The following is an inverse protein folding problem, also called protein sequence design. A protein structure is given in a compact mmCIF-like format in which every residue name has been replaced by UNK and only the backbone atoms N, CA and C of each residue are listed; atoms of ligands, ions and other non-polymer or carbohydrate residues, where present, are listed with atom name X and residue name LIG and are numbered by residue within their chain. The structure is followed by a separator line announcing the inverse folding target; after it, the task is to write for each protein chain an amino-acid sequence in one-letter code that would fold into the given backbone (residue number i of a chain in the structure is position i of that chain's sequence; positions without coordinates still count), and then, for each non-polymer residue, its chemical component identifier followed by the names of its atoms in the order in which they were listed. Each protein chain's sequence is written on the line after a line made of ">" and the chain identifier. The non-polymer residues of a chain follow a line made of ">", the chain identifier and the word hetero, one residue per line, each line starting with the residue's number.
data_IF_868294326249
#
_entry.id   IF_868294326249
#
_cell.length_a   1.000
_cell.length_b   1.000
_cell.length_c   1.000
_cell.angle_alpha   90.00
_cell.angle_beta   90.00
_cell.angle_gamma   90.00
#
_symmetry.space_group_name_H-M   'P 1'
#
loop_
_entity.id
_entity.type
_entity.pdbx_description
1 polymer ?
#
# COMPACT_ATOMS: atom_id res chain seq x y z
N UNK A 1 -33.61 13.18 42.90
CA UNK A 1 -34.39 13.86 42.05
C UNK A 1 -33.90 14.61 41.21
N UNK A 2 -34.71 14.73 39.55
CA UNK A 2 -33.79 14.67 38.54
C UNK A 2 -33.59 16.15 37.90
N UNK A 3 -32.68 16.76 37.09
CA UNK A 3 -32.26 17.45 36.02
C UNK A 3 -31.06 17.52 35.36
N UNK A 4 -30.71 16.27 34.66
CA UNK A 4 -31.13 15.75 33.04
C UNK A 4 -30.01 16.82 32.21
N UNK A 5 -28.45 16.38 31.99
CA UNK A 5 -28.00 16.71 30.83
C UNK A 5 -28.89 16.45 29.37
N UNK A 6 -28.23 17.35 28.53
CA UNK A 6 -28.45 17.07 27.03
C UNK A 6 -27.47 16.41 26.46
N UNK A 7 -26.90 15.15 26.13
CA UNK A 7 -25.91 14.96 24.94
C UNK A 7 -26.52 13.45 24.68
N UNK A 8 -27.15 13.79 23.01
CA UNK A 8 -27.64 12.17 22.52
C UNK A 8 -27.82 12.79 21.14
N UNK A 9 -27.03 12.81 20.27
CA UNK A 9 -27.30 12.41 18.44
C UNK A 9 -25.89 11.81 18.40
N UNK A 10 -25.52 10.71 18.20
CA UNK A 10 -24.60 9.37 16.74
C UNK A 10 -24.23 8.06 17.50
N UNK A 11 -25.19 7.77 19.02
CA UNK A 11 -25.24 5.82 19.08
C UNK A 11 -26.38 5.35 19.02
N UNK A 12 -26.64 5.30 17.70
CA UNK A 12 -27.89 4.68 17.32
C UNK A 12 -27.81 3.98 16.16
N UNK A 13 -26.79 3.17 15.93
CA UNK A 13 -26.77 1.76 14.91
C UNK A 13 -25.93 1.02 15.31
N UNK A 14 -26.06 -0.60 14.85
CA UNK A 14 -25.58 -1.81 15.75
C UNK A 14 -26.10 -1.98 16.84
N UNK A 15 -27.37 -3.05 16.66
CA UNK A 15 -28.13 -4.30 17.35
C UNK A 15 -28.84 -4.59 16.21
N UNK A 16 -28.35 -5.72 15.93
CA UNK A 16 -29.48 -7.07 15.22
C UNK A 16 -27.82 -7.97 14.07
N UNK A 17 -28.55 -9.15 14.47
CA UNK A 17 -28.09 -10.09 13.43
C UNK A 17 -27.12 -11.51 13.52
N UNK A 18 -28.06 -12.27 14.74
CA UNK A 18 -26.84 -13.23 15.35
C UNK A 18 -27.14 -14.82 13.98
N UNK A 19 -26.47 -15.27 13.48
CA UNK A 19 -26.55 -15.79 12.17
C UNK A 19 -26.90 -17.49 12.70
N UNK A 20 -27.78 -18.03 12.26
CA UNK A 20 -28.34 -19.75 12.75
C UNK A 20 -27.22 -20.45 12.23
N UNK A 21 -27.46 -21.93 12.46
CA UNK A 21 -26.28 -22.73 12.02
C UNK A 21 -26.99 -23.66 10.84
N UNK A 22 -26.12 -23.79 9.85
CA UNK A 22 -26.07 -24.70 9.04
C UNK A 22 -26.01 -26.32 8.86
N UNK A 23 -27.16 -26.50 8.39
CA UNK A 23 -26.95 -28.38 8.56
C UNK A 23 -26.50 -29.21 7.78
N UNK A 24 -25.50 -29.57 7.82
CA UNK A 24 -24.96 -31.03 7.17
C UNK A 24 -25.94 -31.61 6.61
N UNK A 25 -25.37 -32.09 4.92
CA UNK A 25 -25.78 -33.27 4.64
C UNK A 25 -25.38 -34.36 4.70
N UNK A 26 -25.93 -35.36 4.56
CA UNK A 26 -26.04 -37.28 5.02
C UNK A 26 -24.82 -37.52 3.48
N UNK A 27 -23.97 -38.58 4.55
CA UNK A 27 -23.28 -39.36 3.45
C UNK A 27 -24.05 -40.86 2.95
N UNK A 28 -24.35 -40.58 1.59
CA UNK A 28 -25.00 -41.82 1.23
C UNK A 28 -23.78 -42.78 0.54
N UNK A 29 -23.83 -43.85 1.24
CA UNK A 29 -22.98 -45.45 0.54
C UNK A 29 -23.14 -45.54 -0.72
N UNK A 30 -22.23 -45.39 -1.74
CA UNK A 30 -22.70 -46.74 -2.91
C UNK A 30 -21.57 -47.26 -3.34
N UNK A 31 -21.53 -48.63 -3.44
CA UNK A 31 -20.55 -49.55 -3.22
C UNK A 31 -19.47 -49.52 -4.64
N UNK A 32 -18.88 -50.61 -4.28
CA UNK A 32 -17.56 -51.30 -5.30
C UNK A 32 -17.78 -51.80 -6.51
N UNK A 33 -17.18 -51.74 -7.77
CA UNK A 33 -17.72 -52.18 -9.02
C UNK A 33 -16.68 -52.18 -9.71
N UNK A 34 -15.23 -53.13 -10.14
CA UNK A 34 -14.16 -53.04 -11.43
C UNK A 34 -14.62 -53.08 -12.26
N UNK A 35 -14.42 -52.34 -13.28
CA UNK A 35 -13.41 -53.14 -14.55
C UNK A 35 -13.96 -51.77 -15.98
N UNK A 36 -12.06 -51.62 -16.07
CA UNK A 36 -12.12 -51.43 -17.58
C UNK A 36 -12.00 -50.15 -18.17
N UNK A 37 -11.61 -49.50 -19.16
CA UNK A 37 -11.08 -48.78 -20.33
C UNK A 37 -11.89 -47.18 -20.19
N UNK A 38 -10.68 -46.64 -20.50
CA UNK A 38 -11.20 -45.22 -20.67
C UNK A 38 -9.74 -45.03 -22.05
N UNK A 39 -10.33 -44.53 -23.12
CA UNK A 39 -9.01 -43.90 -24.09
C UNK A 39 -9.34 -42.29 -23.90
N UNK A 40 -7.75 -42.48 -23.23
CA UNK A 40 -7.13 -41.25 -23.34
C UNK A 40 -6.56 -40.85 -25.03
N UNK A 41 -7.07 -39.21 -25.11
CA UNK A 41 -6.77 -38.48 -26.20
C UNK A 41 -4.60 -38.72 -25.90
N UNK A 42 -4.72 -39.13 -27.25
CA UNK A 42 -3.07 -39.08 -27.53
C UNK A 42 -2.52 -37.73 -27.57
N UNK A 43 -1.90 -37.15 -26.56
CA UNK A 43 -1.01 -35.82 -26.74
C UNK A 43 0.07 -36.15 -27.28
N UNK A 44 0.95 -35.66 -28.55
CA UNK A 44 1.97 -35.57 -29.06
C UNK A 44 3.18 -35.87 -28.17
N UNK A 45 3.29 -36.91 -28.27
CA UNK A 45 4.73 -37.25 -27.40
C UNK A 45 5.55 -36.77 -28.33
N UNK A 46 6.57 -35.82 -28.42
CA UNK A 46 7.55 -35.45 -28.87
C UNK A 46 8.63 -36.54 -28.96
N UNK A 47 9.25 -37.73 -29.71
CA UNK A 47 9.81 -38.54 -29.72
C UNK A 47 11.38 -37.92 -29.17
N UNK A 48 11.99 -38.69 -28.37
CA UNK A 48 13.60 -38.54 -28.14
C UNK A 48 14.53 -38.53 -29.28
N UNK A 49 15.57 -37.17 -29.51
CA UNK A 49 15.62 -37.86 -30.91
C UNK A 49 17.06 -38.67 -31.27
N UNK A 50 16.68 -39.61 -31.76
CA UNK A 50 18.24 -40.50 -32.12
C UNK A 50 19.42 -40.06 -32.45
N UNK A 51 19.43 -38.85 -32.81
CA UNK A 51 20.99 -38.21 -32.82
C UNK A 51 20.86 -36.79 -32.30
N UNK A 52 21.36 -36.48 -31.42
CA UNK A 52 21.50 -35.25 -30.73
C UNK A 52 23.00 -34.40 -31.40
N UNK A 53 23.22 -33.63 -32.04
CA UNK A 53 24.55 -33.33 -32.98
C UNK A 53 24.70 -31.74 -31.81
N UNK A 54 24.15 -31.48 -30.94
CA UNK A 54 24.70 -30.30 -30.01
C UNK A 54 24.95 -30.45 -28.95
N UNK A 55 26.28 -30.17 -28.63
CA UNK A 55 26.62 -29.95 -27.14
C UNK A 55 25.58 -29.76 -25.79
N UNK A 56 24.48 -30.17 -24.77
CA UNK A 56 24.66 -30.11 -23.61
C UNK A 56 24.82 -28.44 -23.41
N UNK A 57 24.35 -27.43 -22.79
CA UNK A 57 24.55 -26.40 -22.23
C UNK A 57 24.98 -26.54 -20.66
N UNK A 58 25.68 -26.60 -20.22
CA UNK A 58 26.16 -26.52 -19.10
C UNK A 58 25.33 -26.01 -17.93
N UNK A 59 24.48 -25.83 -17.41
CA UNK A 59 23.88 -24.73 -16.57
C UNK A 59 24.69 -24.31 -15.62
N UNK A 60 25.49 -23.49 -14.99
CA UNK A 60 26.09 -22.73 -14.13
C UNK A 60 25.21 -21.51 -13.86
N UNK A 61 24.73 -22.44 -12.53
CA UNK A 61 23.50 -21.68 -11.39
C UNK A 61 24.25 -20.16 -11.03
N UNK A 62 25.38 -19.68 -10.71
CA UNK A 62 25.98 -18.53 -10.15
C UNK A 62 25.35 -17.66 -11.30
N UNK A 63 26.06 -18.01 -12.52
CA UNK A 63 26.00 -17.07 -13.76
C UNK A 63 24.55 -17.10 -13.99
N UNK A 64 23.66 -18.00 -13.84
CA UNK A 64 22.47 -17.75 -14.21
C UNK A 64 21.25 -17.04 -13.36
N UNK A 65 21.83 -17.00 -12.06
CA UNK A 65 21.56 -16.53 -11.28
C UNK A 65 21.91 -14.66 -10.69
N UNK A 66 23.21 -14.60 -10.94
CA UNK A 66 23.62 -13.23 -11.58
C UNK A 66 22.89 -12.23 -12.70
N UNK A 67 22.47 -13.47 -14.02
CA UNK A 67 21.78 -12.77 -14.69
C UNK A 67 20.89 -11.85 -14.66
N UNK A 68 19.55 -12.43 -13.61
CA UNK A 68 18.47 -12.30 -14.05
C UNK A 68 18.67 -10.47 -12.52
N UNK A 69 19.31 -10.39 -11.92
CA UNK A 69 19.43 -8.95 -11.08
C UNK A 69 19.46 -8.43 -11.90
N UNK A 70 19.63 -8.09 -13.68
CA UNK A 70 19.89 -7.18 -15.03
C UNK A 70 18.44 -6.57 -15.41
N UNK A 71 17.62 -7.64 -15.32
CA UNK A 71 16.17 -7.44 -15.65
C UNK A 71 15.56 -6.20 -15.74
N UNK A 72 15.84 -5.61 -14.67
CA UNK A 72 15.09 -4.63 -14.05
C UNK A 72 15.70 -3.03 -13.72
N UNK A 73 16.62 -2.30 -14.65
CA UNK A 73 17.10 -1.10 -14.21
C UNK A 73 18.66 -1.70 -14.28
N UNK A 74 19.61 -0.52 -13.50
CA UNK A 74 21.30 -1.21 -13.69
C UNK A 74 21.97 -0.94 -15.04
N UNK A 75 22.51 -1.20 -15.56
CA UNK A 75 23.68 -0.29 -16.78
C UNK A 75 22.97 -0.52 -18.01
N UNK A 76 22.06 -1.91 -18.27
CA UNK A 76 21.07 -2.21 -19.22
C UNK A 76 19.62 -1.48 -19.23
N UNK A 77 19.54 -0.41 -18.55
CA UNK A 77 18.34 0.11 -18.07
C UNK A 77 17.56 0.36 -19.18
N UNK A 78 17.97 0.98 -20.54
CA UNK A 78 17.52 1.34 -21.41
C UNK A 78 17.16 0.50 -22.44
N UNK A 79 17.59 -1.01 -22.25
CA UNK A 79 16.95 -2.49 -23.25
C UNK A 79 16.20 -3.41 -22.43
N UNK A 80 16.58 -3.13 -20.90
CA UNK A 80 15.62 -4.43 -20.39
C UNK A 80 13.76 -3.68 -19.88
N UNK A 81 13.41 -4.58 -18.84
CA UNK A 81 11.97 -4.18 -18.86
C UNK A 81 11.72 -2.59 -18.65
N UNK A 82 12.86 -2.33 -17.35
CA UNK A 82 12.42 -0.80 -17.11
C UNK A 82 12.48 0.34 -18.15
N UNK A 83 13.02 -0.19 -19.53
CA UNK A 83 12.68 0.84 -20.91
C UNK A 83 10.96 0.96 -21.57
N UNK A 84 10.66 -0.18 -20.64
CA UNK A 84 8.71 -0.02 -21.25
C UNK A 84 7.91 -0.16 -20.20
N UNK A 85 8.38 0.26 -19.05
CA UNK A 85 7.50 0.75 -17.46
C UNK A 85 6.39 1.95 -17.81
N UNK A 86 6.83 2.54 -18.51
CA UNK A 86 6.07 3.82 -19.26
C UNK A 86 5.81 4.22 -20.46
N UNK A 87 4.23 4.34 -21.01
CA UNK A 87 4.35 4.64 -22.10
C UNK A 87 4.51 6.05 -22.56
N UNK A 88 3.75 6.79 -21.83
CA UNK A 88 4.03 8.42 -22.11
C UNK A 88 3.93 9.42 -20.76
N UNK A 89 4.64 10.39 -20.58
CA UNK A 89 5.07 11.48 -19.63
C UNK A 89 5.02 12.48 -19.85
N UNK A 90 4.02 13.49 -19.59
CA UNK A 90 3.88 14.61 -20.10
C UNK A 90 3.82 15.67 -19.14
N UNK A 91 4.37 16.73 -18.86
CA UNK A 91 4.59 18.02 -17.77
C UNK A 91 4.36 19.79 -18.24
N UNK A 92 3.93 19.35 -19.41
CA UNK A 92 3.93 20.68 -20.61
C UNK A 92 2.76 21.72 -20.14
N UNK A 93 2.80 22.87 -19.97
CA UNK A 93 1.88 23.85 -19.28
C UNK A 93 0.10 23.31 -19.70
N UNK A 94 0.26 22.75 -21.27
CA UNK A 94 -0.94 22.21 -22.22
C UNK A 94 -1.72 20.64 -21.30
N UNK A 95 -0.39 20.62 -20.38
CA UNK A 95 -1.49 19.73 -19.82
C UNK A 95 -1.29 19.60 -18.38
N UNK A 96 -0.49 19.90 -17.35
CA UNK A 96 -0.65 20.22 -16.10
C UNK A 96 -0.27 22.26 -15.77
N UNK A 97 -0.96 22.45 -15.34
CA UNK A 97 -0.68 23.93 -14.15
C UNK A 97 -0.77 23.90 -13.02
N UNK A 98 0.38 24.75 -12.45
CA UNK A 98 0.25 24.22 -10.80
C UNK A 98 0.50 26.09 -10.27
N UNK A 99 -0.19 26.21 -8.95
CA UNK A 99 0.14 27.49 -8.18
C UNK A 99 0.24 27.02 -7.23
N UNK A 100 1.37 27.73 -6.34
CA UNK A 100 1.54 27.57 -5.04
C UNK A 100 1.32 28.70 -4.29
N UNK A 101 0.92 28.35 -2.98
CA UNK A 101 0.99 29.64 -1.58
C UNK A 101 1.75 28.87 -0.19
N UNK A 102 2.56 29.82 0.25
CA UNK A 102 3.78 29.53 0.79
C UNK A 102 3.06 29.41 2.33
N UNK A 103 2.74 28.99 3.19
CA UNK A 103 2.12 29.42 5.08
C UNK A 103 3.02 30.12 5.25
N UNK A 104 2.77 30.96 5.94
CA UNK A 104 3.44 31.97 7.33
C UNK A 104 4.30 31.08 8.18
N UNK A 105 5.81 31.55 8.41
CA UNK A 105 6.28 30.87 9.40
C UNK A 105 5.74 29.26 9.44
N UNK A 106 5.92 28.83 10.09
CA UNK A 106 5.93 27.69 10.35
C UNK A 106 4.50 26.76 11.08
N UNK A 107 3.69 28.11 10.35
CA UNK A 107 1.75 27.70 10.52
C UNK A 107 1.82 26.58 9.58
N UNK A 108 0.40 25.82 10.47
CA UNK A 108 -0.24 24.73 9.27
C UNK A 108 -1.83 25.20 8.90
N UNK A 109 -1.81 26.01 8.60
CA UNK A 109 -3.14 26.73 8.08
C UNK A 109 -4.17 24.87 7.76
N UNK A 110 -5.20 25.25 8.03
CA UNK A 110 -6.27 24.26 7.41
C UNK A 110 -6.60 24.46 6.23
N UNK A 111 -7.10 23.78 5.36
CA UNK A 111 -7.84 23.58 3.98
C UNK A 111 -8.26 25.11 3.75
N UNK A 112 -9.71 25.00 4.41
CA UNK A 112 -10.19 26.07 4.23
C UNK A 112 -9.74 27.80 4.34
N UNK A 113 -8.46 27.60 5.36
CA UNK A 113 -7.82 28.76 5.55
C UNK A 113 -6.98 29.14 4.20
N UNK A 114 -6.08 28.04 3.80
CA UNK A 114 -5.11 27.80 2.56
C UNK A 114 -5.77 28.42 1.32
N UNK A 115 -7.08 27.49 1.21
CA UNK A 115 -7.66 28.06 -0.09
C UNK A 115 -8.53 29.38 -0.25
N UNK A 116 -8.17 30.44 1.14
CA UNK A 116 -8.72 31.90 0.99
C UNK A 116 -7.26 32.71 0.02
N UNK A 117 -6.38 32.38 0.09
CA UNK A 117 -5.06 32.47 -0.30
C UNK A 117 -4.74 32.97 -1.67
N UNK A 118 -4.17 34.20 -1.45
CA UNK A 118 -3.66 34.20 -2.91
C UNK A 118 -2.29 33.19 -3.20
N UNK A 119 -2.42 32.56 -4.28
CA UNK A 119 -1.75 31.33 -4.91
C UNK A 119 -0.72 32.35 -6.54
N UNK A 120 0.11 31.75 -6.30
CA UNK A 120 0.93 32.30 -7.72
C UNK A 120 1.60 31.39 -8.47
N UNK A 121 1.60 31.47 -9.42
CA UNK A 121 2.23 30.38 -10.65
C UNK A 121 3.46 29.99 -10.16
N UNK A 122 3.54 28.10 -10.23
CA UNK A 122 4.97 27.21 -9.92
C UNK A 122 4.60 26.06 -10.88
N UNK A 123 6.43 25.84 -10.96
CA UNK A 123 6.61 25.38 -11.73
C UNK A 123 7.11 23.67 -11.32
N UNK A 124 7.86 22.94 -12.23
CA UNK A 124 8.86 21.43 -11.92
C UNK A 124 9.95 22.20 -11.74
N UNK A 125 11.02 21.94 -10.70
CA UNK A 125 11.99 22.87 -10.81
C UNK A 125 12.42 23.60 -9.28
N UNK A 126 10.98 24.17 -9.42
CA UNK A 126 10.93 25.35 -7.94
C UNK A 126 11.75 24.85 -6.54
N UNK A 127 12.40 26.03 -6.05
CA UNK A 127 13.02 25.35 -4.57
C UNK A 127 11.82 26.26 -3.61
N UNK A 128 11.31 25.44 -2.48
CA UNK A 128 10.70 26.03 -1.36
C UNK A 128 10.85 25.68 -0.20
N UNK A 129 10.72 25.80 0.90
CA UNK A 129 11.27 25.86 2.32
C UNK A 129 11.06 26.93 3.15
N UNK A 130 11.92 26.74 4.62
CA UNK A 130 12.99 25.96 4.67
C UNK A 130 12.12 24.33 5.52
N UNK A 131 13.11 23.91 6.33
CA UNK A 131 11.90 22.82 7.17
C UNK A 131 10.98 23.21 8.07
N UNK A 132 9.98 22.20 7.88
CA UNK A 132 8.66 22.40 8.82
C UNK A 132 8.03 23.57 8.46
N UNK A 133 8.43 24.43 6.83
CA UNK A 133 7.02 25.20 6.54
C UNK A 133 6.20 24.51 6.03
N UNK A 134 4.67 24.88 5.45
CA UNK A 134 3.74 24.09 4.71
C UNK A 134 3.67 24.72 3.65
N UNK A 135 3.49 24.34 2.40
CA UNK A 135 2.81 25.07 1.28
C UNK A 135 1.95 24.25 0.20
N UNK A 136 0.80 25.03 0.00
CA UNK A 136 -0.09 24.66 -0.39
C UNK A 136 -0.34 25.02 -2.21
N UNK A 137 -0.46 23.80 -3.27
CA UNK A 137 -0.66 23.48 -4.47
C UNK A 137 -1.85 23.75 -5.02
N UNK A 138 -2.18 24.36 -5.94
CA UNK A 138 -3.44 24.25 -6.69
C UNK A 138 -3.00 23.75 -8.13
N UNK A 139 -3.58 22.41 -8.56
CA UNK A 139 -3.22 21.40 -9.83
C UNK A 139 -4.42 21.56 -10.62
N UNK A 140 -4.36 22.15 -11.69
CA UNK A 140 -5.05 21.68 -13.16
C UNK A 140 -4.83 20.94 -13.68
N UNK A 141 -4.82 19.46 -14.29
CA UNK A 141 -4.72 18.21 -15.34
C UNK A 141 -5.41 18.57 -16.17
N UNK A 142 -5.03 19.05 -17.22
CA UNK A 142 -6.16 18.68 -18.57
C UNK A 142 -5.66 17.43 -19.36
N UNK A 143 -6.40 16.71 -19.69
CA UNK A 143 -6.55 14.69 -19.81
C UNK A 143 -7.72 14.88 -20.82
N UNK A 144 -7.28 15.18 -21.79
CA UNK A 144 -8.24 14.84 -23.39
C UNK A 144 -8.80 13.57 -23.42
N UNK A 145 -9.89 13.40 -23.22
CA UNK A 145 -10.30 12.39 -23.70
C UNK A 145 -9.77 11.10 -24.53
N UNK A 146 -9.85 12.18 -25.56
CA UNK A 146 -9.70 11.23 -27.30
C UNK A 146 -8.03 11.50 -26.80
N UNK A 147 -6.97 11.69 -26.17
CA UNK A 147 -5.61 11.63 -26.13
C UNK A 147 -5.26 10.19 -24.92
N UNK A 148 -6.36 10.06 -24.20
CA UNK A 148 -5.85 9.16 -22.46
C UNK A 148 -6.61 8.50 -22.30
N UNK A 149 -8.25 8.06 -23.30
CA UNK A 149 -8.98 6.56 -22.94
C UNK A 149 -8.61 5.74 -22.82
N UNK A 150 -7.85 5.05 -24.10
CA UNK A 150 -6.78 3.83 -24.35
C UNK A 150 -6.09 3.65 -23.57
N UNK A 151 -5.95 4.57 -22.39
CA UNK A 151 -4.74 3.78 -21.18
C UNK A 151 -5.40 3.17 -20.34
N UNK A 152 -5.48 1.76 -19.69
CA UNK A 152 -6.05 1.29 -18.27
C UNK A 152 -6.11 2.57 -17.29
N UNK A 153 -4.63 3.00 -17.37
CA UNK A 153 -4.35 3.84 -15.96
C UNK A 153 -3.70 5.03 -16.66
N UNK A 154 -3.92 5.91 -15.89
CA UNK A 154 -3.28 7.60 -16.19
C UNK A 154 -3.01 7.76 -14.50
N UNK A 155 -1.77 8.21 -14.04
CA UNK A 155 -1.24 9.00 -12.81
C UNK A 155 -0.75 10.22 -13.31
N UNK A 156 -1.05 11.09 -11.78
CA UNK A 156 -0.27 12.48 -11.64
C UNK A 156 0.99 12.03 -10.73
N UNK A 157 2.07 12.14 -11.07
CA UNK A 157 3.06 11.96 -10.19
C UNK A 157 3.92 13.07 -9.90
N UNK A 158 3.49 13.68 -8.08
CA UNK A 158 4.01 14.85 -7.93
C UNK A 158 5.16 14.34 -6.41
N UNK A 159 6.36 15.00 -6.96
CA UNK A 159 7.34 14.65 -5.81
C UNK A 159 8.30 16.11 -5.65
N UNK A 160 7.29 16.41 -4.47
CA UNK A 160 7.99 17.46 -4.01
C UNK A 160 9.48 17.34 -3.15
N UNK A 161 9.76 16.35 -3.34
CA UNK A 161 10.95 15.34 -2.52
C UNK A 161 10.93 15.49 -0.81
N UNK A 162 9.53 15.90 -0.04
CA UNK A 162 9.05 15.44 1.05
C UNK A 162 7.64 15.12 0.95
N UNK A 163 7.04 15.43 2.42
CA UNK A 163 5.77 14.56 2.59
C UNK A 163 4.84 15.60 2.09
N UNK A 164 4.06 14.96 1.43
CA UNK A 164 2.35 15.49 0.97
C UNK A 164 1.25 15.05 1.38
N UNK A 165 -0.02 15.73 1.24
CA UNK A 165 -1.36 14.99 0.88
C UNK A 165 -2.53 15.88 0.06
N UNK A 166 -2.87 14.99 -0.82
CA UNK A 166 -3.52 15.30 -2.37
C UNK A 166 -5.11 15.11 -1.34
N UNK A 167 -5.60 16.26 -1.61
CA UNK A 167 -7.20 16.42 -1.65
C UNK A 167 -7.82 16.86 -3.10
N UNK A 168 -9.42 16.59 -2.93
CA UNK A 168 -10.57 17.05 -3.90
C UNK A 168 -10.49 18.69 -3.32
N UNK A 169 -10.87 19.03 -4.49
CA UNK A 169 -10.95 20.53 -4.58
C UNK A 169 -12.62 21.35 -3.47
N UNK A 170 -12.95 20.71 -2.99
CA UNK A 170 -14.05 20.39 -1.33
C UNK A 170 -13.29 20.31 -0.17
N UNK A 171 -11.96 19.94 -0.33
CA UNK A 171 -10.75 19.82 0.94
C UNK A 171 -11.50 18.20 1.71
N UNK A 172 -11.96 17.36 0.82
CA UNK A 172 -11.62 15.62 0.94
C UNK A 172 -10.47 15.24 0.94
N UNK A 173 -9.43 14.39 1.59
CA UNK A 173 -8.23 13.73 1.74
C UNK A 173 -8.22 12.44 0.76
N UNK A 174 -7.26 12.22 0.19
CA UNK A 174 -7.48 11.40 -1.03
C UNK A 174 -6.38 10.66 -0.95
N UNK A 175 -5.19 11.20 -0.59
CA UNK A 175 -4.21 10.12 -0.94
C UNK A 175 -2.61 10.71 -0.81
N UNK A 176 -1.62 9.81 0.61
CA UNK A 176 -0.85 10.83 0.47
C UNK A 176 0.98 10.25 0.12
N UNK A 177 1.45 11.48 -0.05
CA UNK A 177 2.66 11.40 -1.02
C UNK A 177 4.00 11.15 0.18
N UNK A 178 4.59 10.49 -0.27
CA UNK A 178 6.13 10.51 0.50
C UNK A 178 7.43 10.51 -0.85
N UNK A 179 7.90 12.30 -0.64
CA UNK A 179 8.62 12.45 -2.16
C UNK A 179 9.99 12.15 -1.80
N UNK A 180 11.13 12.39 -2.34
CA UNK A 180 12.31 12.03 -2.34
C UNK A 180 12.72 10.79 -3.07
N UNK A 181 14.03 10.20 -2.56
CA UNK A 181 14.13 9.12 -3.15
C UNK A 181 14.33 7.31 -2.23
N UNK A 182 14.75 6.61 -3.20
CA UNK A 182 14.42 5.21 -2.22
C UNK A 182 13.56 4.46 -1.90
N UNK A 183 13.19 3.51 -1.35
CA UNK A 183 11.92 2.49 -1.24
C UNK A 183 10.92 2.86 -1.03
N UNK A 184 10.83 3.99 -0.26
CA UNK A 184 9.74 4.60 0.37
C UNK A 184 8.69 5.36 -0.60
N UNK A 185 9.69 5.87 -1.08
CA UNK A 185 9.49 6.73 -2.31
C UNK A 185 7.57 6.41 -2.73
N UNK A 186 7.03 6.98 -2.16
CA UNK A 186 5.61 7.55 -3.21
C UNK A 186 5.25 8.32 -3.73
N UNK A 187 4.31 8.84 -4.97
CA UNK A 187 4.49 9.99 -5.58
C UNK A 187 3.26 10.18 -6.60
N UNK A 188 3.07 8.42 -6.59
CA UNK A 188 2.23 8.45 -7.74
C UNK A 188 0.28 8.53 -7.49
N UNK A 189 -0.40 9.77 -8.02
CA UNK A 189 -1.53 9.63 -7.92
C UNK A 189 -2.44 8.91 -9.28
N UNK A 190 -3.14 7.75 -8.70
CA UNK A 190 -4.24 7.67 -10.17
C UNK A 190 -5.40 8.35 -10.38
N UNK A 191 -5.80 9.12 -10.97
CA UNK A 191 -6.28 10.04 -11.99
C UNK A 191 -8.22 9.15 -12.16
N UNK A 192 -8.66 9.46 -11.27
CA UNK A 192 -10.17 8.88 -11.41
C UNK A 192 -10.72 8.76 -12.95
N UNK A 193 -11.12 7.43 -13.27
CA UNK A 193 -11.81 7.36 -14.62
C UNK A 193 -13.12 8.57 -14.91
N UNK A 194 -13.45 8.90 -14.02
CA UNK A 194 -14.96 10.11 -13.92
C UNK A 194 -14.25 11.06 -14.20
N UNK A 195 -13.05 11.71 -13.86
CA UNK A 195 -11.99 13.28 -14.39
C UNK A 195 -11.59 12.76 -15.95
N UNK A 196 -10.99 11.74 -16.24
CA UNK A 196 -10.28 11.59 -17.37
C UNK A 196 -11.40 11.25 -18.49
N UNK A 197 -12.99 10.88 -18.18
CA UNK A 197 -13.88 11.57 -18.83
C UNK A 197 -14.20 12.90 -18.97
N UNK A 198 -14.12 13.58 -18.14
CA UNK A 198 -14.57 14.85 -17.78
C UNK A 198 -13.28 15.72 -18.50
N UNK A 199 -12.26 15.13 -19.00
CA UNK A 199 -10.95 16.22 -20.10
C UNK A 199 -9.87 16.95 -18.82
N UNK A 200 -10.66 17.21 -17.26
CA UNK A 200 -9.83 17.96 -16.25
C UNK A 200 -9.81 17.16 -15.20
N UNK A 201 -9.12 17.23 -14.43
CA UNK A 201 -9.03 17.11 -13.02
C UNK A 201 -8.36 18.22 -12.27
N UNK A 202 -8.84 18.67 -11.36
CA UNK A 202 -8.62 19.58 -10.67
C UNK A 202 -8.30 18.69 -9.20
N UNK A 203 -7.17 19.26 -8.20
CA UNK A 203 -6.83 18.69 -7.28
C UNK A 203 -5.97 19.71 -6.46
N UNK A 204 -5.92 19.37 -4.87
CA UNK A 204 -5.22 20.36 -4.18
C UNK A 204 -3.96 19.83 -3.49
N UNK A 205 -2.87 19.99 -3.19
CA UNK A 205 -2.01 19.09 -2.73
C UNK A 205 -1.25 20.13 -1.57
N UNK A 206 -1.03 19.76 -0.20
CA UNK A 206 -0.32 20.32 1.22
C UNK A 206 0.40 19.49 1.09
N UNK A 207 2.11 20.12 0.92
CA UNK A 207 3.01 20.12 1.58
C UNK A 207 3.88 20.20 2.85
N UNK A 208 4.49 19.19 3.15
CA UNK A 208 5.13 19.99 4.97
C UNK A 208 6.90 19.68 4.39
N UNK A 209 7.84 20.56 4.45
CA UNK A 209 9.32 20.56 4.51
C UNK A 209 9.67 19.88 5.33
N UNK A 210 9.36 18.25 5.23
CA UNK A 210 10.49 17.17 6.21
C UNK A 210 10.00 15.89 5.47
N UNK A 211 11.51 15.33 5.69
CA UNK A 211 11.07 13.38 4.75
C UNK A 211 10.61 12.70 5.99
N UNK A 212 10.35 11.31 5.45
CA UNK A 212 9.52 10.49 6.69
C UNK A 212 10.32 10.48 8.15
N UNK A 213 11.14 10.79 8.15
CA UNK A 213 11.87 10.43 9.21
C UNK A 213 12.28 12.11 9.88
N UNK A 214 11.48 13.18 9.28
CA UNK A 214 11.99 14.31 10.45
C UNK A 214 13.35 15.11 9.03
N UNK A 215 14.13 15.99 9.55
CA UNK A 215 15.30 16.35 8.35
C UNK A 215 16.31 15.59 7.85
N UNK A 216 16.40 14.48 8.80
CA UNK A 216 17.70 13.98 8.64
C UNK A 216 18.26 12.64 7.84
N UNK A 217 16.90 12.76 6.40
CA UNK A 217 17.14 11.41 5.47
C UNK A 217 17.36 10.44 6.45
N UNK A 218 16.96 9.67 7.55
CA UNK A 218 17.01 8.22 8.14
C UNK A 218 18.01 8.42 9.20
N UNK A 219 18.81 9.36 9.33
CA UNK A 219 19.32 9.76 11.12
C UNK A 219 19.04 10.68 11.99
N UNK A 220 19.17 10.53 13.25
CA UNK A 220 18.73 10.81 14.56
C UNK A 220 19.55 11.81 14.97
N UNK A 221 20.12 12.52 14.26
CA UNK A 221 20.66 13.93 14.69
C UNK A 221 20.36 15.26 14.36
N UNK A 222 20.98 15.81 15.12
CA UNK A 222 19.78 17.52 15.50
C UNK A 222 18.91 17.64 13.88
N UNK A 223 17.62 18.09 13.97
CA UNK A 223 17.13 18.50 12.73
C UNK A 223 17.49 19.93 12.08
N UNK A 224 18.21 19.67 10.66
CA UNK A 224 18.29 20.93 10.00
C UNK A 224 17.61 21.75 9.81
N UNK A 225 17.36 22.99 10.02
CA UNK A 225 16.14 24.10 10.19
C UNK A 225 16.59 24.79 8.74
N UNK A 226 16.96 24.49 8.03
CA UNK A 226 17.31 25.61 6.83
C UNK A 226 17.67 24.28 5.31
N UNK A 227 16.96 23.43 5.74
CA UNK A 227 16.62 21.94 4.71
C UNK A 227 15.25 22.64 3.35
N UNK A 228 15.80 22.65 2.12
CA UNK A 228 15.13 23.07 1.75
C UNK A 228 14.93 21.95 0.04
N UNK A 229 13.88 22.18 0.05
CA UNK A 229 13.25 21.18 -1.18
C UNK A 229 12.90 21.64 -2.75
N UNK A 230 12.69 20.87 -3.37
CA UNK A 230 12.64 20.54 -4.73
C UNK A 230 11.36 20.36 -5.35
N UNK A 231 10.66 20.23 -6.53
CA UNK A 231 9.52 19.88 -6.69
C UNK A 231 10.31 18.67 -8.11
N UNK A 232 10.45 17.90 -7.82
CA UNK A 232 11.28 17.10 -9.06
C UNK A 232 10.30 16.58 -9.93
N UNK A 233 9.12 16.67 -9.49
CA UNK A 233 8.19 15.93 -10.91
C UNK A 233 6.91 16.38 -10.43
N UNK A 234 6.38 17.19 -11.63
CA UNK A 234 4.50 17.09 -11.71
C UNK A 234 4.04 16.99 -13.05
N UNK A 235 4.40 15.71 -13.13
CA UNK A 235 3.79 15.05 -14.13
C UNK A 235 2.61 14.11 -14.63
N UNK A 236 2.04 13.78 -15.87
CA UNK A 236 1.20 13.12 -16.02
C UNK A 236 1.65 12.10 -16.60
N UNK A 237 1.59 10.72 -15.93
CA UNK A 237 2.33 9.76 -16.63
C UNK A 237 1.14 8.37 -16.95
N UNK A 238 1.73 7.47 -17.93
CA UNK A 238 0.84 6.89 -18.59
C UNK A 238 1.84 5.32 -18.11
N UNK A 239 1.51 4.66 -17.31
CA UNK A 239 2.08 3.50 -16.97
C UNK A 239 1.53 2.44 -17.67
N UNK A 240 2.74 1.49 -18.13
CA UNK A 240 2.42 0.37 -18.60
C UNK A 240 2.27 -1.07 -18.04
N UNK A 241 0.75 -0.97 -18.21
CA UNK A 241 0.38 -1.78 -16.92
C UNK A 241 0.84 -3.31 -17.18
N UNK A 242 0.89 -3.53 -18.19
CA UNK A 242 0.99 -5.46 -18.51
C UNK A 242 3.08 -5.15 -18.43
N UNK A 243 3.43 -4.31 -17.97
CA UNK A 243 5.17 -4.24 -17.75
C UNK A 243 5.31 -4.27 -16.87
N UNK A 244 4.16 -3.34 -16.05
CA UNK A 244 4.17 -3.59 -14.32
C UNK A 244 3.95 -4.56 -13.68
N UNK A 245 2.71 -5.64 -14.26
CA UNK A 245 2.89 -6.76 -13.81
C UNK A 245 4.11 -7.66 -14.06
N UNK A 246 4.36 -7.37 -15.19
CA UNK A 246 5.48 -8.65 -15.16
C UNK A 246 6.79 -8.12 -14.58
N UNK A 247 6.75 -6.71 -14.12
CA UNK A 247 7.75 -6.34 -13.16
C UNK A 247 7.40 -7.04 -11.77
N UNK A 248 6.36 -7.14 -10.95
CA UNK A 248 5.97 -7.62 -10.13
C UNK A 248 6.60 -8.87 -9.97
N UNK A 249 5.70 -9.84 -11.18
CA UNK A 249 6.18 -11.11 -11.64
C UNK A 249 7.60 -11.65 -11.31
N UNK A 250 8.54 -10.80 -11.79
CA UNK A 250 9.23 -11.08 -12.03
C UNK A 250 10.52 -10.88 -10.88
N UNK A 251 9.98 -9.82 -10.19
CA UNK A 251 10.66 -9.51 -8.44
C UNK A 251 10.33 -10.53 -7.68
N UNK A 252 8.93 -10.91 -7.66
CA UNK A 252 8.54 -12.06 -7.05
C UNK A 252 9.89 -13.84 -7.38
N UNK A 253 9.40 -13.90 -8.46
CA UNK A 253 10.72 -14.89 -9.23
C UNK A 253 11.84 -14.90 -8.23
N UNK A 254 12.44 -13.74 -8.61
CA UNK A 254 14.01 -12.82 -8.09
C UNK A 254 14.13 -13.09 -6.52
N UNK A 255 12.92 -13.25 -5.38
CA UNK A 255 12.85 -12.88 -3.98
C UNK A 255 12.69 -14.57 -4.11
N UNK A 256 12.45 -15.44 -4.42
CA UNK A 256 12.17 -16.71 -4.67
C UNK A 256 13.38 -17.24 -4.87
N UNK A 257 13.96 -17.10 -5.68
CA UNK A 257 15.76 -17.49 -5.96
C UNK A 257 16.52 -17.04 -4.96
N UNK A 258 16.76 -15.55 -4.71
CA UNK A 258 17.42 -15.26 -3.75
C UNK A 258 17.04 -15.50 -2.56
N UNK A 259 15.93 -15.72 -1.73
CA UNK A 259 15.40 -16.06 -0.34
C UNK A 259 15.81 -17.99 -0.09
N UNK A 260 15.20 -18.71 -1.25
CA UNK A 260 15.22 -20.18 -1.26
C UNK A 260 16.10 -20.63 -1.18
N UNK A 261 16.84 -22.21 -0.39
CA UNK A 261 18.22 -22.38 -0.31
C UNK A 261 17.95 -23.31 -1.67
N UNK A 262 19.22 -23.24 -2.02
CA UNK A 262 20.29 -23.45 -3.47
C UNK A 262 19.78 -24.43 -4.33
N UNK A 263 19.22 -25.61 -4.00
CA UNK A 263 18.49 -26.66 -4.32
C UNK A 263 17.40 -27.15 -4.23
N UNK A 264 16.50 -26.40 -3.61
CA UNK A 264 15.34 -26.70 -3.52
C UNK A 264 14.32 -27.08 -5.15
N UNK A 265 13.36 -27.52 -5.32
CA UNK A 265 12.66 -27.66 -6.16
C UNK A 265 12.14 -26.19 -7.09
N UNK A 266 11.41 -25.78 -6.26
CA UNK A 266 10.46 -24.25 -5.99
C UNK A 266 11.83 -23.07 -6.37
N UNK A 267 12.77 -23.47 -5.96
CA UNK A 267 13.74 -22.51 -5.77
C UNK A 267 14.70 -22.56 -8.10
N UNK A 268 14.75 -23.92 -7.71
CA UNK A 268 15.16 -24.07 -9.33
C UNK A 268 13.98 -23.78 -10.37
N UNK A 269 12.78 -24.00 -10.18
CA UNK A 269 12.07 -23.79 -10.95
C UNK A 269 11.84 -22.68 -11.18
N UNK A 270 11.73 -21.49 -10.43
CA UNK A 270 11.66 -19.82 -10.09
C UNK A 270 13.16 -19.25 -10.88
N UNK A 271 14.28 -19.76 -10.83
CA UNK A 271 14.97 -19.67 -11.46
C UNK A 271 15.13 -19.73 -13.21
N UNK A 272 14.70 -21.05 -13.76
CA UNK A 272 14.76 -21.12 -14.91
C UNK A 272 13.18 -20.57 -15.40
N UNK A 273 12.21 -19.98 -14.49
CA UNK A 273 11.26 -19.59 -15.24
C UNK A 273 11.61 -18.46 -15.36
N UNK A 274 11.88 -17.52 -14.42
CA UNK A 274 12.95 -16.02 -14.78
C UNK A 274 14.23 -15.63 -15.89
N UNK A 275 14.58 -16.96 -16.14
CA UNK A 275 15.61 -17.09 -17.35
C UNK A 275 15.40 -17.04 -18.68
N UNK A 276 13.73 -17.85 -18.91
CA UNK A 276 12.93 -18.19 -20.00
C UNK A 276 12.13 -16.82 -20.06
N UNK A 277 11.83 -16.43 -19.12
CA UNK A 277 10.92 -14.62 -19.05
C UNK A 277 12.10 -13.49 -19.76
N UNK A 278 13.12 -13.63 -19.29
CA UNK A 278 14.49 -13.02 -20.00
C UNK A 278 14.71 -12.89 -21.51
N UNK A 279 14.41 -14.50 -21.95
CA UNK A 279 14.70 -14.74 -23.00
C UNK A 279 13.56 -14.38 -23.85
N UNK A 280 12.28 -14.20 -23.84
CA UNK A 280 10.98 -14.49 -23.83
C UNK A 280 10.54 -12.92 -24.41
N UNK A 281 11.20 -12.13 -23.49
CA UNK A 281 10.90 -10.67 -23.77
C UNK A 281 11.90 -9.72 -24.48
N UNK A 282 11.58 -9.28 -25.15
CA UNK A 282 11.55 -8.19 -26.23
C UNK A 282 11.15 -6.74 -25.92
N UNK A 283 12.03 -5.77 -25.33
CA UNK A 283 11.44 -4.31 -25.04
C UNK A 283 11.18 -3.78 -26.96
N UNK A 284 11.33 -4.41 -27.50
CA UNK A 284 10.93 -3.90 -29.20
C UNK A 284 9.92 -4.62 -29.65
N UNK A 285 9.17 -5.53 -28.63
CA UNK A 285 8.24 -6.17 -29.00
C UNK A 285 7.21 -6.32 -27.88
N UNK A 286 6.13 -4.98 -28.17
CA UNK A 286 5.26 -5.56 -26.85
C UNK A 286 4.28 -6.50 -27.00
N UNK A 287 4.50 -7.29 -27.62
CA UNK A 287 3.68 -8.71 -27.76
C UNK A 287 4.28 -9.45 -26.66
N UNK A 288 5.72 -9.43 -26.59
CA UNK A 288 6.69 -10.25 -25.87
C UNK A 288 6.37 -10.07 -24.43
N UNK A 289 5.92 -8.87 -23.84
CA UNK A 289 5.19 -9.36 -22.55
C UNK A 289 4.28 -10.07 -21.93
N UNK A 290 3.35 -10.40 -22.56
CA UNK A 290 2.26 -11.15 -22.95
C UNK A 290 3.17 -12.49 -22.71
N UNK A 291 3.76 -12.47 -23.43
CA UNK A 291 5.14 -14.32 -23.78
C UNK A 291 5.84 -14.63 -22.47
N UNK A 292 6.10 -13.39 -21.54
CA UNK A 292 6.75 -13.18 -20.64
C UNK A 292 6.06 -13.83 -19.79
N UNK A 293 4.97 -13.18 -19.01
CA UNK A 293 4.02 -13.31 -18.64
C UNK A 293 2.99 -14.62 -18.24
N UNK A 294 3.11 -15.25 -19.43
CA UNK A 294 2.72 -16.48 -19.86
C UNK A 294 3.66 -17.93 -19.02
N UNK A 295 4.58 -17.64 -19.64
CA UNK A 295 6.11 -18.23 -18.70
C UNK A 295 5.53 -18.35 -17.55
N UNK A 296 5.76 -17.42 -16.21
CA UNK A 296 5.49 -16.91 -15.20
C UNK A 296 4.47 -17.51 -14.32
N UNK A 297 3.06 -18.16 -14.89
CA UNK A 297 2.03 -18.88 -14.92
C UNK A 297 2.60 -20.42 -14.40
N UNK A 298 3.89 -20.96 -15.10
CA UNK A 298 4.50 -22.34 -14.45
C UNK A 298 4.72 -22.09 -13.11
N UNK A 299 4.60 -21.10 -12.38
CA UNK A 299 5.20 -21.36 -11.04
C UNK A 299 3.25 -20.71 -10.30
N UNK A 300 3.15 -19.42 -10.75
CA UNK A 300 1.96 -19.07 -9.89
C UNK A 300 0.70 -19.57 -10.18
N UNK A 301 0.46 -20.60 -11.06
CA UNK A 301 -0.56 -21.10 -11.57
C UNK A 301 -1.19 -20.63 -12.67
N UNK A 302 -1.93 -20.93 -13.44
CA UNK A 302 -2.70 -20.47 -14.88
C UNK A 302 -3.55 -19.52 -14.42
N UNK A 303 -3.66 -18.30 -14.62
CA UNK A 303 -4.13 -16.96 -14.61
C UNK A 303 -4.40 -16.59 -12.97
N UNK A 304 -3.86 -16.44 -12.53
CA UNK A 304 -3.44 -16.32 -11.25
C UNK A 304 -3.48 -15.01 -10.86
N UNK A 305 -3.66 -14.37 -11.52
CA UNK A 305 -3.82 -12.37 -11.69
C UNK A 305 -5.36 -12.12 -11.71
N UNK A 306 -5.88 -12.96 -12.65
CA UNK A 306 -7.60 -12.89 -12.53
C UNK A 306 -8.14 -13.34 -11.94
N UNK A 307 -7.96 -14.79 -10.87
CA UNK A 307 -8.69 -14.84 -10.05
C UNK A 307 -9.37 -14.08 -9.60
N UNK A 308 -10.96 -13.92 -9.21
CA UNK A 308 -11.61 -12.91 -8.59
C UNK A 308 -11.27 -11.51 -8.34
N UNK A 309 -10.55 -11.50 -9.54
CA UNK A 309 -9.81 -9.75 -9.50
C UNK A 309 -8.18 -9.70 -8.96
N UNK A 310 -7.79 -11.03 -8.94
CA UNK A 310 -7.02 -10.98 -7.86
C UNK A 310 -6.53 -11.55 -6.78
N UNK A 311 -7.70 -11.37 -6.12
CA UNK A 311 -7.84 -11.88 -4.49
C UNK A 311 -8.00 -12.98 -4.72
N UNK A 312 -8.19 -13.94 -5.16
CA UNK A 312 -9.28 -15.30 -5.23
C UNK A 312 -7.46 -16.29 -4.86
N UNK A 313 -6.18 -15.40 -4.93
CA UNK A 313 -5.46 -16.56 -4.66
C UNK A 313 -5.15 -16.62 -3.21
N UNK A 314 -5.96 -16.05 -2.36
CA UNK A 314 -6.49 -16.23 -1.09
C UNK A 314 -7.33 -17.43 -1.19
N UNK A 315 -8.05 -17.79 -2.02
CA UNK A 315 -9.71 -18.59 -1.76
C UNK A 315 -8.86 -20.01 -0.90
N UNK A 316 -9.63 -20.47 0.26
CA UNK A 316 -9.05 -21.87 0.64
C UNK A 316 -7.98 -21.35 1.78
N UNK A 317 -7.67 -20.14 1.98
CA UNK A 317 -6.40 -19.93 2.79
C UNK A 317 -7.02 -20.19 4.67
N UNK A 318 -8.42 -20.20 4.21
CA UNK A 318 -9.40 -20.15 5.30
C UNK A 318 -9.66 -20.93 6.50
N UNK A 319 -10.01 -22.07 4.85
CA UNK A 319 -10.43 -23.85 5.21
C UNK A 319 -9.45 -24.22 6.82
N UNK A 320 -10.28 -24.81 7.24
CA UNK A 320 -9.62 -25.78 8.43
C UNK A 320 -8.91 -26.84 7.48
N UNK A 321 -8.54 -27.53 6.40
CA UNK A 321 -7.95 -28.57 5.75
C UNK A 321 -6.84 -29.46 6.95
N UNK A 322 -7.27 -30.27 7.12
CA UNK A 322 -6.16 -31.63 7.20
C UNK A 322 -4.63 -31.38 6.92
N UNK A 323 -4.08 -31.65 8.28
CA UNK A 323 -2.60 -31.21 8.14
C UNK A 323 -1.22 -30.08 7.02
N UNK A 324 -1.90 -30.28 5.58
CA UNK A 324 -1.47 -29.70 4.52
C UNK A 324 -2.57 -28.67 3.89
N UNK A 325 -3.31 -28.15 4.47
CA UNK A 325 -4.24 -26.51 4.54
C UNK A 325 -4.34 -25.61 4.75
N UNK A 326 -3.81 -25.62 6.04
CA UNK A 326 -3.04 -24.75 7.50
C UNK A 326 -3.07 -23.30 6.63
N UNK A 327 -3.45 -22.28 6.71
CA UNK A 327 -2.77 -21.42 6.73
C UNK A 327 -1.69 -20.97 7.93
N UNK A 328 -0.17 -21.30 7.50
CA UNK A 328 0.54 -20.79 8.47
C UNK A 328 1.53 -19.63 8.89
N UNK A 329 0.62 -18.75 7.36
CA UNK A 329 1.65 -16.82 7.54
C UNK A 329 0.25 -15.95 7.41
N UNK A 330 -0.08 -15.35 8.49
CA UNK A 330 -0.91 -14.11 8.67
C UNK A 330 -0.68 -12.95 8.42
N UNK A 331 -1.08 -12.08 7.35
CA UNK A 331 -0.33 -10.72 6.60
C UNK A 331 -1.20 -9.69 7.34
N UNK A 332 -1.01 -8.78 7.70
CA UNK A 332 -2.04 -7.86 8.31
C UNK A 332 -1.05 -6.01 7.49
N UNK A 333 -1.62 -5.22 7.33
CA UNK A 333 -1.20 -3.77 6.98
C UNK A 333 -0.61 -3.56 8.40
N UNK A 334 -0.03 -2.82 8.70
CA UNK A 334 0.17 -1.72 9.99
C UNK A 334 1.17 -0.80 9.26
N UNK A 335 0.96 0.73 10.14
CA UNK A 335 1.59 1.64 9.71
C UNK A 335 1.79 2.35 11.67
N UNK A 336 2.84 1.91 11.76
CA UNK A 336 3.57 2.71 13.16
C UNK A 336 3.59 3.92 12.48
N UNK A 337 3.00 5.11 13.33
CA UNK A 337 3.60 6.45 13.52
C UNK A 337 4.16 6.71 14.90
N UNK A 338 5.01 6.93 15.30
CA UNK A 338 5.42 7.90 16.33
C UNK A 338 4.98 9.39 16.52
N UNK A 339 4.23 9.08 17.57
CA UNK A 339 3.44 10.12 18.28
C UNK A 339 4.27 11.40 17.77
N UNK A 340 6.03 11.40 19.02
CA UNK A 340 6.41 12.19 18.75
C UNK A 340 8.10 11.21 18.67
N UNK A 341 8.59 11.86 17.55
CA UNK A 341 10.22 11.15 17.70
C UNK A 341 10.91 12.02 17.19
N UNK A 342 11.21 11.72 15.94
CA UNK A 342 11.95 13.22 15.08
C UNK A 342 10.93 14.64 14.30
N UNK A 343 9.87 14.62 14.88
CA UNK A 343 9.13 15.54 14.30
C UNK A 343 8.01 15.69 15.33
N UNK A 344 7.89 17.19 15.73
CA UNK A 344 6.76 17.71 16.33
C UNK A 344 5.29 16.82 16.43
N UNK A 345 4.35 17.00 17.07
CA UNK A 345 2.90 16.37 17.27
C UNK A 345 1.85 16.83 16.07
N UNK A 346 2.06 18.31 15.29
CA UNK A 346 1.27 19.06 14.25
C UNK A 346 2.22 17.95 13.35
N UNK A 347 3.30 17.61 13.03
CA UNK A 347 3.52 16.78 11.67
C UNK A 347 3.11 15.75 11.67
N UNK A 348 2.98 15.21 13.47
CA UNK A 348 1.95 13.39 13.29
C UNK A 348 0.65 13.68 12.69
N UNK A 349 -0.12 15.12 12.98
CA UNK A 349 -2.08 14.77 12.90
C UNK A 349 -1.71 14.55 11.46
N UNK A 350 -0.60 15.34 10.43
CA UNK A 350 -0.92 15.63 8.95
C UNK A 350 -0.28 13.91 8.27
N UNK A 351 0.80 13.11 9.48
CA UNK A 351 0.93 12.23 9.36
C UNK A 351 -0.41 11.08 8.90
N UNK A 352 -0.74 10.99 9.99
CA UNK A 352 -2.08 10.08 10.36
C UNK A 352 -3.04 10.15 9.22
N UNK A 353 -3.33 11.36 8.89
CA UNK A 353 -4.23 11.79 7.91
C UNK A 353 -3.64 11.53 6.54
N UNK A 354 -2.35 11.49 6.09
CA UNK A 354 -2.07 10.95 4.91
C UNK A 354 -1.60 9.82 4.71
N UNK A 355 -1.11 8.96 5.84
CA UNK A 355 -1.24 7.49 5.67
C UNK A 355 -2.38 6.97 5.46
N UNK A 356 -3.41 7.36 6.55
CA UNK A 356 -4.62 6.60 6.55
C UNK A 356 -5.60 6.78 5.45
N UNK A 357 -5.87 8.10 4.88
CA UNK A 357 -6.22 8.02 3.53
C UNK A 357 -5.64 7.38 2.40
N UNK A 358 -4.75 6.67 2.48
CA UNK A 358 -3.84 5.81 1.13
C UNK A 358 -4.42 4.90 1.64
N UNK A 359 -4.96 4.42 2.74
CA UNK A 359 -4.81 2.62 3.03
C UNK A 359 -6.74 3.16 3.21
N UNK A 360 -7.16 3.79 3.04
CA UNK A 360 -8.83 3.74 2.73
C UNK A 360 -8.85 3.65 1.28
N UNK A 361 -7.76 4.54 0.12
CA UNK A 361 -8.28 4.16 -1.20
C UNK A 361 -7.20 2.93 -1.42
N UNK A 362 -6.45 2.17 -1.05
CA UNK A 362 -5.89 0.76 -0.73
C UNK A 362 -6.85 -0.11 -1.03
N UNK A 363 -7.68 -0.21 0.29
CA UNK A 363 -8.99 -1.08 0.97
C UNK A 363 -10.41 -0.70 -0.38
N UNK A 364 -10.27 0.67 -1.14
CA UNK A 364 -11.49 0.76 -1.88
C UNK A 364 -10.89 0.33 -3.21
N UNK A 365 -9.50 -0.17 -3.18
CA UNK A 365 -8.84 -1.26 -4.87
C UNK A 365 -8.74 -2.89 -4.25
N UNK A 366 -8.17 -3.13 -2.94
CA UNK A 366 -7.98 -4.29 -3.01
C UNK A 366 -8.85 -4.93 -1.78
N UNK A 367 -10.08 -5.69 -2.10
CA UNK A 367 -10.96 -5.87 -0.93
C UNK A 367 -10.74 -6.91 0.02
N UNK A 368 -9.57 -7.65 -0.49
CA UNK A 368 -9.05 -8.19 0.75
C UNK A 368 -7.93 -7.54 1.59
N UNK A 369 -7.64 -6.42 1.03
CA UNK A 369 -6.46 -5.66 2.14
C UNK A 369 -7.20 -5.18 3.54
N UNK A 370 -6.19 -5.76 4.62
CA UNK A 370 -6.37 -5.48 6.06
C UNK A 370 -5.45 -4.82 6.51
N UNK A 371 -5.96 -3.72 7.35
CA UNK A 371 -5.07 -2.60 7.45
C UNK A 371 -5.18 -2.53 9.27
N UNK A 372 -4.57 -2.42 10.49
CA UNK A 372 -4.27 -2.13 12.03
C UNK A 372 -3.67 -1.09 12.12
N UNK A 373 -3.78 -0.29 13.29
CA UNK A 373 -3.59 1.15 13.89
C UNK A 373 -3.99 1.30 15.53
N UNK A 374 -2.94 1.93 16.32
CA UNK A 374 -3.16 1.56 17.41
C UNK A 374 -3.70 2.49 18.18
N UNK A 375 -2.58 3.62 18.18
CA UNK A 375 -2.79 5.03 19.15
C UNK A 375 -4.46 5.20 19.31
N UNK A 376 -4.80 5.72 19.67
CA UNK A 376 -6.61 6.41 20.12
C UNK A 376 -6.08 7.92 19.52
N UNK A 377 -5.19 8.05 20.49
CA UNK A 377 -5.17 9.81 20.62
C UNK A 377 -5.10 10.22 18.85
N UNK A 378 -4.43 9.14 17.92
CA UNK A 378 -4.19 9.68 16.45
C UNK A 378 -5.60 9.72 15.61
N UNK A 379 -6.44 8.88 16.62
CA UNK A 379 -7.49 9.31 15.75
C UNK A 379 -8.46 9.83 16.26
N UNK A 380 -8.25 10.89 17.51
CA UNK A 380 -8.64 12.06 17.96
C UNK A 380 -8.29 12.62 17.41
N UNK A 381 -7.28 13.26 16.69
CA UNK A 381 -6.92 14.19 15.88
C UNK A 381 -7.50 14.08 14.79
N UNK A 382 -7.81 13.24 14.27
CA UNK A 382 -7.90 12.86 12.82
C UNK A 382 -9.75 13.34 12.79
N UNK A 383 -10.40 12.95 13.76
CA UNK A 383 -12.17 13.39 14.12
C UNK A 383 -11.71 14.71 14.01
N UNK A 384 -10.74 15.35 14.99
CA UNK A 384 -10.78 17.50 15.15
C UNK A 384 -10.61 17.49 13.71
N UNK A 385 -9.69 17.06 13.10
CA UNK A 385 -8.82 18.12 12.19
C UNK A 385 -9.27 17.74 10.71
N UNK A 386 -10.08 16.04 10.29
CA UNK A 386 -10.27 15.90 9.16
C UNK A 386 -11.31 14.75 9.46
N UNK A 387 -12.78 15.26 9.59
CA UNK A 387 -13.88 14.97 9.73
C UNK A 387 -14.45 13.93 8.96
N UNK A 388 -13.93 14.54 7.83
CA UNK A 388 -14.46 13.93 6.16
C UNK A 388 -13.89 12.64 6.40
N UNK A 389 -12.59 12.33 6.77
CA UNK A 389 -11.93 11.00 6.03
C UNK A 389 -11.77 10.63 7.67
N UNK A 390 -12.03 11.19 8.83
CA UNK A 390 -12.66 10.22 10.20
C UNK A 390 -13.70 9.44 9.30
N UNK A 391 -14.76 9.80 9.13
CA UNK A 391 -15.89 8.98 8.44
C UNK A 391 -15.56 8.01 7.58
N UNK A 392 -14.92 8.03 6.67
CA UNK A 392 -14.40 7.19 5.86
C UNK A 392 -13.78 5.91 6.56
N UNK A 393 -13.04 6.07 7.27
CA UNK A 393 -12.59 4.85 8.74
C UNK A 393 -13.26 4.56 9.22
N UNK A 394 -14.53 5.11 9.45
CA UNK A 394 -15.36 4.47 10.96
C UNK A 394 -16.25 3.57 9.47
N UNK A 395 -16.44 3.95 8.27
CA UNK A 395 -17.06 2.93 7.68
C UNK A 395 -16.29 1.77 7.42
N UNK A 396 -14.91 1.86 7.05
CA UNK A 396 -13.70 0.83 6.85
C UNK A 396 -13.63 -0.32 8.38
N UNK A 397 -13.80 0.38 9.63
CA UNK A 397 -13.98 -0.62 10.78
C UNK A 397 -15.18 -1.11 10.67
N UNK A 398 -16.51 -0.48 10.20
CA UNK A 398 -17.60 -1.49 10.48
C UNK A 398 -17.84 -2.13 9.60
N UNK A 399 -17.14 -2.17 8.31
CA UNK A 399 -16.79 -2.95 7.31
C UNK A 399 -16.29 -4.16 7.87
N UNK A 400 -15.02 -4.35 9.26
CA UNK A 400 -13.97 -5.05 9.03
C UNK A 400 -12.96 -5.15 8.31
N UNK A 401 -12.58 -3.36 7.52
CA UNK A 401 -11.71 -3.74 7.26
C UNK A 401 -10.37 -2.56 7.36
N UNK A 402 -10.77 -1.64 8.75
CA UNK A 402 -9.80 -1.35 9.62
C UNK A 402 -9.88 -1.71 10.38
N UNK A 403 -8.86 -1.93 11.45
CA UNK A 403 -8.60 -2.75 13.05
C UNK A 403 -8.23 -1.71 13.80
N UNK A 404 -9.15 -1.40 14.50
CA UNK A 404 -8.23 -0.37 16.27
C UNK A 404 -7.86 -1.75 16.78
N UNK A 405 -6.49 -1.56 17.26
CA UNK A 405 -5.64 -2.48 17.93
C UNK A 405 -5.15 -1.81 18.69
N UNK A 406 -4.53 -2.82 19.81
CA UNK A 406 -3.61 -2.20 20.76
C UNK A 406 -4.58 -1.57 21.91
N UNK A 407 -5.98 -0.79 22.08
CA UNK A 407 -6.93 -0.64 23.12
C UNK A 407 -6.20 0.41 24.15
N UNK A 408 -4.96 0.81 23.84
CA UNK A 408 -4.10 1.93 24.50
C UNK A 408 -4.57 3.88 24.10
N UNK A 409 -3.91 4.29 25.02
CA UNK A 409 -4.16 6.00 24.03
C UNK A 409 -3.26 5.92 22.93
N UNK A 410 -1.91 5.74 23.72
CA UNK A 410 -0.96 5.73 22.64
C UNK A 410 -0.03 4.45 23.07
N UNK A 411 0.58 4.37 22.18
CA UNK A 411 1.75 3.21 22.05
C UNK A 411 2.90 3.77 23.31
N UNK A 412 3.11 3.43 24.96
CA UNK A 412 3.56 4.32 25.47
C UNK A 412 4.56 3.10 25.85
N UNK A 413 5.83 3.78 26.24
CA UNK A 413 6.56 3.28 27.49
C UNK A 413 6.01 2.41 28.59
N UNK A 414 6.70 0.97 28.55
CA UNK A 414 6.41 -0.08 29.89
C UNK A 414 6.53 0.18 31.16
N UNK A 415 7.93 0.93 31.21
CA UNK A 415 8.60 0.82 32.16
C UNK A 415 8.86 2.18 33.45
N UNK A 416 8.67 3.20 32.88
CA UNK A 416 8.79 4.22 33.18
C UNK A 416 7.91 5.33 34.04
N UNK A 417 6.08 4.48 33.16
CA UNK A 417 4.98 5.28 34.21
C UNK A 417 4.42 4.81 35.17
N UNK A 418 4.25 5.12 36.13
CA UNK A 418 3.28 4.09 37.44
C UNK A 418 2.24 3.27 36.94
N UNK A 419 1.90 2.40 36.98
CA UNK A 419 0.70 1.73 37.40
C UNK A 419 -0.53 2.07 36.98
N UNK A 420 -1.00 3.48 37.77
CA UNK A 420 -1.92 4.30 37.78
C UNK A 420 -2.05 4.88 36.35
N UNK A 421 -0.97 4.92 35.79
CA UNK A 421 -0.37 5.72 34.09
C UNK A 421 -0.67 4.88 33.27
N UNK A 422 -0.37 3.64 33.39
CA UNK A 422 -0.47 2.30 32.52
C UNK A 422 -2.19 2.01 32.69
N UNK A 423 -2.73 1.97 33.63
CA UNK A 423 -4.10 1.65 34.02
C UNK A 423 -4.99 3.10 33.03
N UNK A 424 -4.42 4.07 32.95
CA UNK A 424 -5.33 5.31 32.03
C UNK A 424 -5.15 5.46 30.81
N UNK A 425 -3.97 5.03 30.26
CA UNK A 425 -3.58 4.60 29.26
C UNK A 425 -4.73 3.63 28.09
N UNK A 426 -4.95 2.78 29.07
CA UNK A 426 -5.83 1.38 28.43
C UNK A 426 -7.33 1.62 28.63
N UNK A 427 -7.86 2.79 29.69
CA UNK A 427 -8.92 3.32 30.37
C UNK A 427 -9.36 3.82 28.91
N UNK A 428 -8.69 5.46 28.63
CA UNK A 428 -9.27 5.84 27.81
C UNK A 428 -8.95 5.82 26.53
N UNK A 429 -8.12 4.48 25.77
CA UNK A 429 -7.91 3.77 24.54
C UNK A 429 -9.47 3.18 24.56
N UNK A 430 -9.86 2.35 25.34
CA UNK A 430 -10.31 1.30 25.15
C UNK A 430 -11.97 2.23 25.21
N UNK A 431 -12.27 3.23 25.57
CA UNK A 431 -13.48 3.69 25.39
C UNK A 431 -13.80 4.78 24.47
N UNK A 432 -12.93 5.23 23.51
CA UNK A 432 -12.57 5.58 22.07
C UNK A 432 -13.81 5.19 21.21
N UNK A 433 -13.55 3.82 20.25
CA UNK A 433 -14.66 3.70 19.21
C UNK A 433 -15.79 2.80 19.34
N UNK A 434 -16.03 2.72 20.72
CA UNK A 434 -17.07 1.57 20.87
C UNK A 434 -17.25 -0.24 20.83
N UNK A 435 -15.86 -0.36 20.05
CA UNK A 435 -15.22 -1.44 19.77
C UNK A 435 -14.29 -1.78 21.09
N UNK A 436 -14.28 -3.02 21.34
CA UNK A 436 -13.09 -3.42 22.09
C UNK A 436 -11.94 -4.08 21.62
N UNK A 437 -10.59 -3.88 22.04
CA UNK A 437 -9.86 -4.17 21.50
C UNK A 437 -9.10 -5.62 22.11
N UNK A 438 -9.20 -6.54 21.72
CA UNK A 438 -8.90 -7.93 22.38
C UNK A 438 -7.49 -8.02 22.62
N UNK A 439 -6.32 -7.30 21.55
CA UNK A 439 -4.73 -7.81 20.93
C UNK A 439 -3.76 -6.29 21.41
N UNK A 440 -3.53 -6.36 22.46
CA UNK A 440 -2.37 -5.61 23.00
C UNK A 440 -1.29 -5.22 22.06
N UNK A 441 -1.07 -4.09 21.69
CA UNK A 441 -0.08 -4.12 20.33
C UNK A 441 0.95 -2.58 21.13
N UNK A 442 2.11 -3.29 21.37
CA UNK A 442 3.27 -1.93 21.80
C UNK A 442 4.79 -2.51 21.29
N UNK A 443 4.72 -2.76 19.68
CA UNK A 443 5.91 -3.40 18.71
C UNK A 443 6.99 -2.03 19.43
N UNK A 444 7.19 -1.21 19.03
CA UNK A 444 8.04 -0.42 20.01
C UNK A 444 8.48 0.60 21.61
N UNK A 445 7.95 -1.12 22.22
CA UNK A 445 8.45 -0.11 23.93
C UNK A 445 9.68 -0.85 23.95
N UNK A 446 10.49 0.15 24.64
CA UNK A 446 11.10 -0.31 24.85
C UNK A 446 12.06 -1.00 26.53
N UNK A 447 11.23 -2.44 26.39
CA UNK A 447 11.10 -3.41 27.32
C UNK A 447 9.66 -3.32 27.78
N UNK A 448 9.21 -4.25 28.53
CA UNK A 448 8.27 -4.23 29.07
C UNK A 448 7.80 -5.01 30.28
N UNK A 449 7.46 -4.18 31.10
CA UNK A 449 6.67 -4.70 32.44
C UNK A 449 6.04 -6.12 33.10
N UNK A 450 6.57 -6.82 33.90
CA UNK A 450 5.66 -8.04 34.01
C UNK A 450 4.23 -7.93 34.17
N UNK A 451 4.19 -6.36 35.25
CA UNK A 451 2.61 -6.42 35.63
C UNK A 451 1.71 -6.04 34.70
N UNK A 452 2.34 -5.97 32.77
CA UNK A 452 1.65 -5.30 31.98
C UNK A 452 0.27 -6.78 31.66
N UNK A 453 0.19 -7.94 31.22
CA UNK A 453 -0.47 -9.24 31.51
C UNK A 453 -1.43 -8.82 32.16
N UNK A 454 -1.66 -8.23 33.16
CA UNK A 454 -2.76 -7.98 34.45
C UNK A 454 -3.15 -7.07 34.26
N UNK A 455 -2.72 -6.00 34.18
CA UNK A 455 -3.18 -4.75 33.45
C UNK A 455 -4.14 -4.94 32.36
N UNK A 456 -3.70 -5.55 31.31
CA UNK A 456 -4.30 -5.76 29.99
C UNK A 456 -5.80 -6.51 30.42
N UNK A 457 -5.34 -7.55 31.08
CA UNK A 457 -7.01 -8.19 31.43
C UNK A 457 -7.23 -7.57 32.15
N UNK A 458 -7.06 -6.70 33.16
CA UNK A 458 -8.19 -6.05 33.76
C UNK A 458 -8.78 -4.13 33.79
N UNK A 459 -7.98 -4.30 31.95
CA UNK A 459 -8.57 -3.00 31.39
C UNK A 459 -9.38 -4.37 29.95
N UNK A 460 -9.47 -5.03 29.89
CA UNK A 460 -10.27 -6.12 29.53
C UNK A 460 -9.44 -6.40 27.72
N UNK A 461 -8.43 -6.20 27.51
CA UNK A 461 -7.69 -6.97 26.50
C UNK A 461 -6.96 -8.30 26.92
N UNK A 462 -7.07 -9.27 26.59
CA UNK A 462 -7.01 -10.47 26.64
C UNK A 462 -5.58 -11.14 26.93
#
# INVERSE_FOLDING_TARGET
>A
MNGHHSHSAHTQAYQSLARPPQQRPQHTQVSQGHTHAHPHPQAQVKEYPTLNSSSGAKWIKPLTQARISQFNGGHFGDVNLGAVLYERKEDSEKYVKLEVWSAPGLTKPSFAEAMKQEFKPAHKGDSFGPSWTNHWWKVTLKIPENEFKQYERVTFEFDPGCEAMIFDVDGTPLHGITGGYGGDRRVEYIIPTSARKKGEHRIVIESSCNGMFGQEGGGIGPPDPNRYFRLDTADIVVPNQDAWRLLWDFTTLRELVDTLPGNTPLQNAALSAANAIMNAFDYRDPSSIKRAREVAQGIFGKDWDKVDGGAGVYDGADEEGDEKGRCLVWGIGHCHIDTAWLWPYSVTQQKTARSWATQVDLMERYEEHRFACSQAQQYKWLEEQYPSLFKRISHQIAAGRFHPIGGAWVEHDANMPSGEALVRQMLYGQSRFGVRCEVGWLPDSFGLTGALPQLMRGAGEC
#
